data_IF_316398837790
#
_entry.id   IF_316398837790
#
_cell.length_a   1.000
_cell.length_b   1.000
_cell.length_c   1.000
_cell.angle_alpha   90.00
_cell.angle_beta   90.00
_cell.angle_gamma   90.00
#
_symmetry.space_group_name_H-M   'P 1'
#
loop_
_entity.id
_entity.type
_entity.pdbx_description
1 polymer ?
#
# COMPACT_ATOMS: atom_id res chain seq x y z
N UNK A 1 -2.73 -15.72 -0.10
CA UNK A 1 -2.75 -16.10 0.93
C UNK A 1 -3.73 -16.79 1.53
N UNK A 2 -3.68 -18.35 2.39
CA UNK A 2 -4.73 -19.02 2.73
C UNK A 2 -5.68 -18.00 3.67
N UNK A 3 -7.16 -18.28 3.61
CA UNK A 3 -8.22 -17.19 4.52
C UNK A 3 -7.69 -17.52 6.30
N UNK A 4 -7.14 -18.99 6.35
CA UNK A 4 -6.91 -19.44 7.97
C UNK A 4 -5.90 -18.74 8.66
N UNK A 5 -4.75 -18.22 7.36
CA UNK A 5 -3.90 -17.55 7.72
C UNK A 5 -3.72 -16.32 7.99
N UNK A 6 -4.93 -15.52 7.09
CA UNK A 6 -5.01 -14.14 7.47
C UNK A 6 -6.02 -13.99 8.93
N UNK A 7 -6.34 -15.09 9.34
CA UNK A 7 -7.09 -15.05 11.00
C UNK A 7 -6.08 -14.85 11.71
N UNK A 8 -5.34 -15.49 11.47
CA UNK A 8 -4.10 -15.85 12.53
C UNK A 8 -3.43 -14.19 13.13
N UNK A 9 -3.00 -14.07 14.77
CA UNK A 9 -2.75 -12.79 15.16
C UNK A 9 -0.81 -13.14 14.87
N UNK A 10 -0.75 -11.29 14.87
CA UNK A 10 0.62 -11.35 14.54
C UNK A 10 1.53 -12.37 16.10
N UNK A 11 1.18 -11.89 17.11
CA UNK A 11 1.75 -12.34 18.28
C UNK A 11 1.98 -14.11 18.51
N UNK A 12 0.83 -14.46 17.51
CA UNK A 12 1.37 -16.66 16.96
C UNK A 12 2.09 -16.66 16.08
N UNK A 13 2.99 -15.64 15.38
CA UNK A 13 3.90 -15.74 14.15
C UNK A 13 4.86 -15.91 14.70
N UNK A 14 5.97 -16.99 14.58
CA UNK A 14 7.41 -16.88 14.67
C UNK A 14 8.02 -15.95 14.06
N UNK A 15 9.37 -15.48 13.77
CA UNK A 15 10.08 -14.63 13.74
C UNK A 15 10.35 -14.72 12.13
N UNK A 16 10.59 -16.29 11.48
CA UNK A 16 10.61 -16.61 10.53
C UNK A 16 9.42 -16.70 9.64
N UNK A 17 8.09 -16.69 10.05
CA UNK A 17 6.73 -17.00 9.65
C UNK A 17 6.12 -15.31 9.66
N UNK A 18 6.63 -13.98 10.20
CA UNK A 18 6.73 -13.21 10.18
C UNK A 18 7.73 -12.30 9.06
N UNK A 19 8.60 -12.57 8.76
CA UNK A 19 9.67 -12.14 8.12
C UNK A 19 9.00 -12.64 6.43
N UNK A 20 8.76 -14.08 6.39
CA UNK A 20 8.08 -14.68 5.25
C UNK A 20 6.48 -13.80 5.14
N UNK A 21 5.92 -13.14 5.78
CA UNK A 21 4.40 -12.62 5.73
C UNK A 21 4.54 -11.44 5.22
N UNK A 22 5.73 -10.55 5.83
CA UNK A 22 6.33 -9.25 5.33
C UNK A 22 6.87 -9.05 4.05
N UNK A 23 7.30 -10.28 3.82
CA UNK A 23 8.12 -10.04 2.49
C UNK A 23 9.13 -8.54 2.12
N UNK A 24 9.85 -8.56 1.12
CA UNK A 24 10.68 -7.69 0.53
C UNK A 24 9.86 -5.77 0.50
N UNK A 25 9.10 -6.12 0.29
CA UNK A 25 7.91 -4.76 -0.63
C UNK A 25 7.35 -4.46 0.80
N UNK A 26 7.46 -4.97 2.13
CA UNK A 26 6.50 -4.05 2.74
C UNK A 26 6.93 -2.61 3.40
N UNK A 27 5.61 -2.01 3.12
CA UNK A 27 5.75 -0.55 3.65
C UNK A 27 6.58 -0.59 5.05
N UNK A 28 7.74 0.95 4.91
CA UNK A 28 8.37 0.58 6.49
C UNK A 28 7.12 1.44 7.69
N UNK A 29 5.88 2.00 7.52
CA UNK A 29 5.09 1.84 8.41
C UNK A 29 4.41 0.48 8.73
N UNK A 30 4.33 -0.31 8.20
CA UNK A 30 4.04 -1.56 8.71
C UNK A 30 4.99 -2.38 9.41
N UNK A 31 6.08 -2.48 9.00
CA UNK A 31 7.34 -2.98 9.64
C UNK A 31 7.21 -2.46 11.16
N UNK A 32 7.08 -1.10 11.36
CA UNK A 32 7.04 -0.49 12.72
C UNK A 32 5.75 -0.96 13.54
N UNK A 33 4.19 -1.34 13.09
CA UNK A 33 3.20 -1.87 13.69
C UNK A 33 3.80 -3.02 13.87
N UNK A 34 3.98 -3.77 13.41
CA UNK A 34 4.51 -5.41 13.78
C UNK A 34 5.12 -5.25 15.32
N UNK A 35 6.49 -4.50 14.96
CA UNK A 35 7.30 -4.30 15.91
C UNK A 35 6.09 -3.89 17.45
N UNK A 36 5.60 -3.01 17.21
CA UNK A 36 4.59 -1.95 18.29
C UNK A 36 3.56 -3.20 18.96
N UNK A 37 3.44 -4.29 18.19
CA UNK A 37 2.14 -5.36 18.17
C UNK A 37 3.06 -6.55 19.02
N UNK A 38 4.27 -6.84 18.72
CA UNK A 38 5.10 -7.73 19.36
C UNK A 38 5.48 -7.27 20.80
N UNK A 39 5.62 -5.62 20.62
CA UNK A 39 6.20 -4.98 22.60
C UNK A 39 4.98 -5.31 23.03
N UNK A 40 4.21 -4.74 22.77
CA UNK A 40 3.25 -4.40 23.40
C UNK A 40 1.91 -5.24 23.02
N UNK A 41 1.73 -6.79 23.37
CA UNK A 41 0.98 -7.64 22.97
C UNK A 41 -0.89 -7.86 23.67
N UNK A 42 -0.58 -7.24 25.03
CA UNK A 42 -1.60 -6.60 25.64
C UNK A 42 -2.86 -6.01 25.44
N UNK A 43 -2.42 -4.82 24.38
CA UNK A 43 -2.87 -4.16 24.09
C UNK A 43 -3.06 -4.26 22.18
N UNK A 44 -2.27 -4.73 21.52
CA UNK A 44 -2.77 -4.97 20.37
C UNK A 44 -2.73 -6.29 19.72
N UNK A 45 -2.25 -7.32 20.75
CA UNK A 45 -2.86 -8.81 20.13
C UNK A 45 -3.57 -9.44 19.71
N UNK A 46 -4.48 -8.11 19.49
CA UNK A 46 -5.47 -8.70 18.65
C UNK A 46 -5.47 -8.24 17.36
N UNK A 47 -4.35 -7.83 17.02
CA UNK A 47 -3.41 -7.53 15.80
C UNK A 47 -3.68 -9.06 14.34
N UNK A 48 -4.18 -8.94 13.24
CA UNK A 48 -4.21 -10.11 12.76
C UNK A 48 -3.49 -9.93 11.38
N UNK A 49 -3.06 -11.18 10.61
CA UNK A 49 -2.40 -10.94 9.36
C UNK A 49 -3.44 -10.77 8.48
N UNK A 50 -4.48 -10.27 8.55
CA UNK A 50 -5.51 -9.59 7.57
C UNK A 50 -5.22 -8.41 7.57
N UNK A 51 -5.29 -7.70 8.84
CA UNK A 51 -4.93 -6.39 8.98
C UNK A 51 -3.87 -5.76 8.60
N UNK A 52 -2.60 -6.32 8.88
CA UNK A 52 -2.02 -5.69 8.36
C UNK A 52 -1.17 -5.91 7.00
N UNK A 53 -1.62 -7.12 6.55
CA UNK A 53 -2.08 -6.90 4.73
C UNK A 53 -2.50 -5.50 4.18
N UNK A 54 -3.74 -5.30 4.92
CA UNK A 54 -4.51 -4.40 4.32
C UNK A 54 -3.58 -3.28 4.43
N UNK A 55 -2.87 -3.16 5.56
CA UNK A 55 -2.33 -1.66 6.10
C UNK A 55 -1.37 -1.92 4.93
N UNK A 56 -0.21 -3.01 4.60
CA UNK A 56 0.48 -2.96 3.74
C UNK A 56 0.26 -2.70 2.32
N UNK A 57 -1.24 -3.09 1.65
CA UNK A 57 -1.52 -2.60 0.24
C UNK A 57 -1.80 -1.20 0.01
N UNK A 58 -2.30 -0.46 1.13
CA UNK A 58 -2.70 0.66 1.30
C UNK A 58 -1.68 1.45 1.54
N UNK A 59 -0.37 1.19 2.43
CA UNK A 59 0.75 2.44 2.15
C UNK A 59 1.61 1.81 1.97
N UNK A 60 1.88 0.06 0.82
CA UNK A 60 2.63 0.67 -0.25
C UNK A 60 2.55 1.39 -1.21
N UNK A 61 3.58 1.91 -1.71
CA UNK A 61 3.75 2.35 -2.50
C UNK A 61 3.04 1.72 -3.86
N UNK A 62 1.75 2.15 -5.12
CA UNK A 62 1.62 1.65 -5.64
C UNK A 62 2.65 1.52 -6.66
N UNK A 63 3.12 0.24 -6.77
CA UNK A 63 3.96 0.08 -8.64
C UNK A 63 2.88 0.03 -9.37
N UNK A 64 2.42 1.18 -10.06
CA UNK A 64 1.42 1.60 -10.55
C UNK A 64 1.72 1.03 -11.87
N UNK A 65 1.20 0.51 -12.92
CA UNK A 65 1.81 -0.19 -13.98
C UNK A 65 2.74 1.27 -14.78
N UNK A 66 4.03 0.90 -14.74
CA UNK A 66 4.90 2.30 -15.58
C UNK A 66 4.20 1.82 -17.20
N UNK A 67 3.20 2.75 -17.24
CA UNK A 67 2.63 2.75 -18.73
C UNK A 67 1.24 2.79 -18.75
N UNK A 68 0.26 3.70 -17.71
CA UNK A 68 -0.47 4.61 -18.34
C UNK A 68 0.15 5.76 -18.93
N UNK A 69 -0.36 6.17 -20.06
CA UNK A 69 0.16 7.16 -20.60
C UNK A 69 -0.36 8.58 -19.94
N UNK A 70 0.39 9.33 -19.77
CA UNK A 70 0.31 10.54 -19.15
C UNK A 70 -0.55 11.22 -19.81
N UNK A 71 -2.10 11.34 -19.52
CA UNK A 71 -2.79 11.85 -20.09
C UNK A 71 -2.20 13.69 -19.93
N UNK A 72 -1.31 13.92 -20.77
CA UNK A 72 -1.13 15.27 -21.57
C UNK A 72 -2.52 16.01 -21.76
N UNK A 73 -2.56 16.51 -20.74
CA UNK A 73 -4.15 17.62 -21.27
C UNK A 73 -3.57 18.47 -21.77
N UNK A 74 -2.91 18.80 -22.97
CA UNK A 74 -2.83 19.29 -23.79
C UNK A 74 -4.22 20.62 -23.76
N UNK A 75 -3.48 22.10 -23.25
CA UNK A 75 -4.64 22.55 -23.70
C UNK A 75 -4.43 22.99 -25.16
N UNK A 76 -5.92 22.53 -25.57
CA UNK A 76 -5.90 23.14 -27.18
C UNK A 76 -5.99 24.72 -26.67
N UNK A 77 -5.23 25.27 -27.55
CA UNK A 77 -5.30 26.66 -28.15
C UNK A 77 -6.67 26.95 -28.93
N UNK A 78 -7.41 27.05 -27.92
CA UNK A 78 -8.60 28.07 -28.98
C UNK A 78 -8.85 29.21 -29.77
N UNK A 79 -7.73 28.58 -30.90
CA UNK A 79 -7.58 29.72 -31.94
C UNK A 79 -8.92 30.25 -32.50
N UNK A 80 -9.91 31.01 -31.76
CA UNK A 80 -11.25 31.47 -32.12
C UNK A 80 -10.83 32.97 -32.62
N UNK A 81 -11.34 33.51 -33.86
CA UNK A 81 -11.94 35.10 -34.16
C UNK A 81 -10.56 35.48 -35.01
N UNK A 82 -11.10 36.48 -35.99
CA UNK A 82 -11.50 37.64 -36.19
C UNK A 82 -9.93 38.10 -37.17
N UNK A 83 -10.79 38.29 -38.69
CA UNK A 83 -10.98 39.73 -39.47
C UNK A 83 -9.95 40.56 -39.80
N UNK A 84 -9.66 41.57 -40.82
CA UNK A 84 -9.19 42.16 -41.72
C UNK A 84 -7.95 41.95 -42.03
N UNK A 85 -7.49 42.41 -43.32
CA UNK A 85 -8.38 43.36 -44.39
C UNK A 85 -7.29 44.44 -44.97
N UNK A 86 -6.87 44.40 -46.05
CA UNK A 86 -6.51 45.58 -46.68
C UNK A 86 -5.94 44.73 -48.14
#
# INVERSE_FOLDING_TARGET
>A
MDPSYMDRKIIDLSEEELTSFLGPNVAPGVRVIVDEVRANPTYLGFVNCFAVDCLNRRYSVPVGPKNAPVSTNSPTPMSGGSEKGA
#
